data_IF_503187367410
#
_entry.id   IF_503187367410
#
_cell.length_a   1.000
_cell.length_b   1.000
_cell.length_c   1.000
_cell.angle_alpha   90.00
_cell.angle_beta   90.00
_cell.angle_gamma   90.00
#
_symmetry.space_group_name_H-M   'P 1'
#
loop_
_entity.id
_entity.type
_entity.pdbx_description
1 polymer ?
#
# COMPACT_ATOMS: atom_id res chain seq x y z
N UNK A 1 -14.60 -5.64 -9.17
CA UNK A 1 -13.61 -4.65 -9.36
C UNK A 1 -13.37 -3.83 -7.95
N UNK A 2 -12.24 -3.91 -7.45
CA UNK A 2 -12.52 -3.21 -6.20
C UNK A 2 -12.38 -1.92 -6.46
N UNK A 3 -13.26 -1.06 -5.32
CA UNK A 3 -13.20 0.35 -5.44
C UNK A 3 -12.04 1.36 -5.54
N UNK A 4 -10.57 0.76 -5.49
CA UNK A 4 -9.63 1.25 -5.60
C UNK A 4 -8.43 2.42 -6.76
N UNK A 5 -9.38 1.57 -7.65
CA UNK A 5 -8.44 1.88 -9.47
C UNK A 5 -9.58 2.73 -9.84
N UNK A 6 -10.39 3.24 -9.15
CA UNK A 6 -11.43 4.29 -10.23
C UNK A 6 -11.31 5.69 -9.71
N UNK A 7 -11.05 6.62 -10.25
CA UNK A 7 -10.88 8.05 -9.84
C UNK A 7 -11.23 9.02 -10.51
N UNK A 8 -11.20 10.32 -10.95
CA UNK A 8 -12.34 11.37 -11.57
C UNK A 8 -11.09 12.80 -11.81
N UNK A 9 -11.22 12.68 -13.29
CA UNK A 9 -10.37 13.51 -13.54
C UNK A 9 -10.84 14.96 -13.38
N UNK A 10 -9.89 15.57 -12.29
CA UNK A 10 -10.15 16.59 -11.50
C UNK A 10 -11.24 17.54 -12.48
N UNK A 11 -10.71 18.02 -13.87
CA UNK A 11 -11.77 19.00 -14.39
C UNK A 11 -12.53 18.68 -15.56
N UNK A 12 -13.08 17.57 -15.87
CA UNK A 12 -13.88 17.16 -16.72
C UNK A 12 -14.79 16.06 -15.82
N UNK A 13 -13.91 15.57 -15.08
CA UNK A 13 -14.96 14.14 -13.91
C UNK A 13 -15.43 13.28 -15.25
N UNK A 14 -14.76 12.62 -15.84
CA UNK A 14 -14.87 11.55 -16.28
C UNK A 14 -13.86 10.53 -15.95
N UNK A 15 -14.32 9.28 -15.55
CA UNK A 15 -13.51 8.54 -15.04
C UNK A 15 -12.37 7.96 -15.72
N UNK A 16 -11.71 7.66 -14.67
CA UNK A 16 -9.95 7.33 -15.19
C UNK A 16 -10.03 6.31 -14.51
N UNK A 17 -9.13 5.33 -15.06
CA UNK A 17 -7.83 3.99 -14.64
C UNK A 17 -6.17 4.24 -14.65
N UNK A 18 -5.83 4.00 -13.29
CA UNK A 18 -4.47 4.16 -13.31
C UNK A 18 -3.80 2.89 -14.11
N UNK A 19 -3.12 3.07 -14.94
CA UNK A 19 -2.69 1.53 -15.95
C UNK A 19 -1.57 1.17 -15.20
N UNK A 20 -1.06 1.89 -14.45
CA UNK A 20 0.33 1.43 -13.84
C UNK A 20 0.50 1.93 -12.26
N UNK A 21 0.35 0.77 -11.51
CA UNK A 21 0.16 1.00 -10.21
C UNK A 21 1.23 2.08 -9.33
N UNK A 22 2.97 1.74 -10.21
CA UNK A 22 4.09 2.51 -9.60
C UNK A 22 4.35 3.88 -10.31
N UNK A 23 3.43 3.97 -11.04
CA UNK A 23 3.09 5.60 -11.56
C UNK A 23 1.88 6.70 -10.64
N UNK A 24 2.12 7.39 -10.17
CA UNK A 24 0.67 8.51 -9.64
C UNK A 24 0.62 9.09 -11.01
N UNK A 25 1.25 9.65 -12.11
CA UNK A 25 0.74 10.65 -13.26
C UNK A 25 -0.20 9.65 -14.00
N UNK A 26 -1.77 10.72 -13.81
CA UNK A 26 -2.47 9.47 -14.70
C UNK A 26 -2.58 10.49 -16.06
N UNK A 27 -3.10 10.54 -16.91
CA UNK A 27 -3.62 11.42 -18.11
C UNK A 27 -5.02 11.16 -18.74
N UNK A 28 -5.88 12.40 -18.54
CA UNK A 28 -6.76 12.48 -19.02
C UNK A 28 -6.98 12.49 -20.55
N UNK A 29 -7.47 11.19 -21.29
CA UNK A 29 -7.80 11.51 -22.95
C UNK A 29 -8.42 12.29 -23.00
N UNK A 30 -9.94 12.66 -22.50
CA UNK A 30 -10.71 13.51 -23.06
C UNK A 30 -10.40 14.99 -22.91
N UNK A 31 -9.50 15.29 -22.01
CA UNK A 31 -9.13 17.01 -21.51
C UNK A 31 -7.72 16.86 -22.73
N UNK A 32 -6.86 16.13 -22.93
CA UNK A 32 -5.69 16.04 -23.90
C UNK A 32 -6.64 15.95 -25.38
N UNK A 33 -7.42 15.66 -25.50
CA UNK A 33 -8.07 15.89 -26.88
C UNK A 33 -8.57 17.06 -27.14
N UNK A 34 -9.13 17.72 -26.18
CA UNK A 34 -10.17 18.65 -26.11
C UNK A 34 -9.28 19.45 -26.62
N UNK A 35 -8.00 20.00 -26.12
CA UNK A 35 -6.95 20.99 -25.23
C UNK A 35 -6.08 20.62 -26.53
N UNK A 36 -5.86 19.60 -27.22
CA UNK A 36 -4.45 19.29 -27.96
C UNK A 36 -2.86 19.00 -27.55
N UNK A 37 -3.29 19.10 -26.28
CA UNK A 37 -2.20 19.69 -25.51
C UNK A 37 -2.36 18.50 -24.32
N UNK A 38 -1.38 17.70 -23.65
CA UNK A 38 -1.55 16.39 -22.99
C UNK A 38 -2.05 17.45 -21.09
N UNK A 39 -2.75 16.99 -20.69
CA UNK A 39 -3.50 16.87 -19.41
C UNK A 39 -3.08 15.93 -18.73
N UNK A 40 -2.04 16.06 -17.41
CA UNK A 40 -1.55 14.79 -16.50
C UNK A 40 -2.21 15.70 -15.21
N UNK A 41 -2.15 14.46 -14.40
CA UNK A 41 -2.47 15.15 -12.97
C UNK A 41 -2.36 14.16 -12.25
N UNK A 42 -1.87 14.25 -10.52
CA UNK A 42 -1.64 12.79 -9.82
C UNK A 42 -2.69 12.47 -9.17
N UNK A 43 -2.62 10.91 -9.39
CA UNK A 43 -3.75 9.99 -8.80
C UNK A 43 -3.80 10.32 -7.10
N UNK A 44 -3.08 11.08 -6.12
CA UNK A 44 -3.25 11.26 -4.70
C UNK A 44 -4.41 12.36 -4.62
N UNK A 45 -3.28 13.55 -4.80
CA UNK A 45 -3.77 14.72 -4.42
C UNK A 45 -4.61 15.61 -5.65
N UNK A 46 -5.05 14.82 -7.27
CA UNK A 46 -5.48 15.18 -7.97
C UNK A 46 -5.07 16.73 -8.84
N UNK A 47 -4.13 17.58 -8.26
CA UNK A 47 -3.60 18.22 -8.87
C UNK A 47 -2.69 18.30 -10.21
N UNK A 48 -3.01 18.88 -10.95
CA UNK A 48 -1.80 19.03 -12.27
C UNK A 48 -0.79 18.32 -11.84
N UNK A 49 0.05 17.76 -12.79
CA UNK A 49 1.42 16.53 -12.45
C UNK A 49 2.63 17.63 -12.16
N UNK A 50 3.38 17.42 -11.03
CA UNK A 50 4.86 18.30 -10.96
C UNK A 50 5.34 17.29 -10.56
N UNK A 51 6.95 17.03 -10.56
CA UNK A 51 7.80 16.82 -10.30
C UNK A 51 8.44 15.17 -11.69
N UNK A 52 9.74 14.37 -11.56
CA UNK A 52 10.15 13.49 -12.01
C UNK A 52 8.94 12.38 -12.27
N UNK A 53 9.31 11.30 -13.25
CA UNK A 53 8.24 10.19 -13.25
C UNK A 53 9.03 9.22 -13.88
N UNK A 54 8.86 7.53 -13.01
CA UNK A 54 7.43 7.31 -12.11
C UNK A 54 7.81 7.58 -11.03
N UNK A 55 6.72 7.71 -10.33
CA UNK A 55 7.07 7.97 -8.82
C UNK A 55 5.63 7.57 -8.26
N UNK A 56 6.03 6.84 -6.86
CA UNK A 56 4.91 5.74 -6.63
C UNK A 56 4.39 6.22 -4.97
N UNK A 57 5.19 7.69 -4.35
CA UNK A 57 5.08 8.34 -3.32
C UNK A 57 4.59 9.24 -3.26
N UNK A 58 4.82 9.89 -3.96
CA UNK A 58 4.23 11.50 -3.88
C UNK A 58 5.03 12.17 -5.28
N UNK A 59 4.00 13.56 -5.91
CA UNK A 59 4.57 14.37 -6.43
C UNK A 59 4.79 15.41 -5.75
N UNK A 60 5.64 16.38 -6.42
CA UNK A 60 5.82 17.81 -6.51
C UNK A 60 5.20 19.16 -5.72
N UNK A 61 4.01 18.91 -5.91
CA UNK A 61 2.99 19.44 -5.35
C UNK A 61 2.97 19.85 -3.95
N UNK A 62 3.04 21.11 -3.45
CA UNK A 62 2.59 21.30 -2.06
C UNK A 62 1.49 20.97 -1.43
N UNK A 63 1.70 19.87 -0.39
CA UNK A 63 0.96 19.16 0.37
C UNK A 63 0.47 17.66 -0.29
N UNK A 64 1.55 17.00 -1.14
CA UNK A 64 0.85 15.74 -2.00
C UNK A 64 1.42 14.49 -0.78
N UNK A 65 0.66 14.25 -0.51
CA UNK A 65 1.24 13.13 0.25
C UNK A 65 0.53 11.57 0.14
N UNK A 66 1.25 10.21 0.16
CA UNK A 66 0.30 8.84 -0.16
C UNK A 66 -0.03 8.84 1.71
N UNK A 67 -2.02 8.76 1.46
CA UNK A 67 -2.57 8.31 2.69
C UNK A 67 -2.19 6.88 3.15
N UNK A 68 -1.49 6.12 2.26
CA UNK A 68 -1.41 4.45 2.88
C UNK A 68 -0.12 4.80 3.18
N UNK A 69 0.86 5.31 3.21
CA UNK A 69 1.99 5.56 3.45
C UNK A 69 2.07 6.28 5.30
N UNK A 70 0.91 7.37 5.29
CA UNK A 70 0.68 8.13 6.45
C UNK A 70 -0.04 6.64 7.45
N UNK A 71 -0.72 5.79 6.74
CA UNK A 71 -1.57 5.03 7.66
C UNK A 71 -0.32 3.70 8.14
N UNK A 72 0.29 3.58 7.61
CA UNK A 72 1.25 2.45 8.03
C UNK A 72 2.38 3.37 9.39
N UNK A 73 2.80 4.44 8.78
CA UNK A 73 3.00 5.51 9.82
C UNK A 73 2.87 5.74 11.43
N UNK A 74 1.48 5.77 11.02
CA UNK A 74 0.49 6.61 12.36
C UNK A 74 -0.42 5.63 12.98
N UNK A 75 -0.67 4.63 12.15
CA UNK A 75 -1.74 3.63 13.06
C UNK A 75 -1.23 3.12 14.34
N UNK A 76 -2.20 3.25 14.95
CA UNK A 76 -1.68 2.17 16.25
C UNK A 76 -1.12 0.74 16.29
N UNK A 77 -0.24 0.45 17.53
CA UNK A 77 0.02 -1.13 17.56
C UNK A 77 -1.25 -1.87 17.79
N UNK A 78 -0.83 -3.22 17.08
CA UNK A 78 -1.98 -4.11 17.50
C UNK A 78 -1.32 -5.24 18.89
N UNK A 79 -2.46 -5.56 19.72
CA UNK A 79 -1.95 -6.36 20.64
C UNK A 79 -2.61 -8.03 20.63
N UNK A 80 -1.57 -9.19 20.09
CA UNK A 80 -2.73 -10.52 19.93
C UNK A 80 -2.52 -10.86 20.93
N UNK A 81 -3.67 -12.03 21.30
CA UNK A 81 -4.05 -12.91 21.95
C UNK A 81 -3.24 -14.03 22.51
N UNK A 82 -2.54 -14.58 21.28
CA UNK A 82 -1.83 -15.57 21.16
C UNK A 82 0.03 -15.54 21.36
N UNK A 83 0.46 -14.44 20.87
CA UNK A 83 1.40 -14.36 20.77
C UNK A 83 1.76 -12.76 21.36
N UNK A 84 3.07 -13.18 22.95
CA UNK A 84 3.93 -12.07 23.10
C UNK A 84 4.25 -11.09 22.52
N UNK A 85 3.66 -10.02 21.57
CA UNK A 85 4.48 -9.13 20.62
C UNK A 85 4.02 -7.67 21.18
N UNK A 86 4.81 -6.76 21.60
CA UNK A 86 4.78 -5.25 21.76
C UNK A 86 5.56 -4.75 20.79
N UNK A 87 4.60 -3.64 20.40
CA UNK A 87 5.30 -2.58 19.36
C UNK A 87 5.02 -2.57 17.86
N UNK A 88 3.87 -3.88 17.41
CA UNK A 88 3.60 -4.07 16.09
C UNK A 88 2.52 -3.37 15.73
N UNK A 89 2.78 -2.64 14.39
CA UNK A 89 1.71 -1.52 13.96
C UNK A 89 0.50 -2.44 13.41
N UNK A 90 -0.65 -1.80 13.86
CA UNK A 90 -2.14 -2.82 13.23
C UNK A 90 -2.30 -2.77 12.03
N UNK A 91 -1.98 -1.99 11.34
CA UNK A 91 -1.88 -2.10 9.98
C UNK A 91 -0.25 -2.67 8.69
N UNK A 92 -0.31 -3.36 8.46
CA UNK A 92 1.11 -3.54 7.21
C UNK A 92 0.79 -3.49 5.78
N UNK A 93 1.07 -3.41 5.22
CA UNK A 93 1.31 -3.65 3.75
C UNK A 93 1.72 -4.95 3.35
N UNK A 94 1.12 -5.74 2.66
CA UNK A 94 1.83 -6.96 2.27
C UNK A 94 3.00 -6.83 1.70
N UNK A 95 3.99 -7.67 1.79
CA UNK A 95 5.57 -7.65 1.14
C UNK A 95 4.96 -7.98 -0.15
N UNK A 96 4.44 -8.44 -0.90
CA UNK A 96 4.23 -8.93 -1.92
C UNK A 96 3.79 -8.18 -3.14
N UNK A 97 2.11 -7.95 -2.48
CA UNK A 97 1.02 -6.82 -3.38
C UNK A 97 1.24 -5.47 -2.91
N UNK A 98 1.96 -5.07 -1.80
CA UNK A 98 1.49 -3.88 -1.00
C UNK A 98 -0.07 -3.31 -0.50
N UNK A 99 -1.20 -4.29 -0.79
CA UNK A 99 -2.04 -4.20 -0.52
C UNK A 99 -2.11 -3.58 1.21
N UNK A 100 -2.92 -2.81 1.84
CA UNK A 100 -3.38 -2.37 3.36
C UNK A 100 -3.85 -3.37 3.97
N UNK A 101 -3.06 -4.13 5.24
CA UNK A 101 -4.49 -5.17 5.95
C UNK A 101 -3.37 -4.94 7.39
N UNK A 102 -5.42 -5.41 7.79
CA UNK A 102 -5.33 -5.32 9.77
C UNK A 102 -5.44 -6.84 9.97
N UNK A 103 -4.70 -7.13 10.98
CA UNK A 103 -4.45 -8.45 11.77
C UNK A 103 -5.67 -7.95 13.10
N UNK A 104 -6.75 -9.61 12.94
CA UNK A 104 -8.00 -9.35 14.00
C UNK A 104 -7.57 -9.48 15.82
N UNK A 105 -6.12 -9.07 15.99
CA UNK A 105 -5.41 -9.72 16.73
C UNK A 105 -5.90 -11.31 17.46
N UNK A 106 -6.31 -11.87 16.57
CA UNK A 106 -7.34 -13.12 16.91
C UNK A 106 -6.02 -14.43 16.31
N UNK A 107 -6.06 -15.67 16.96
CA UNK A 107 -5.04 -16.52 16.31
C UNK A 107 -3.99 -16.19 16.06
N UNK A 108 -3.20 -16.92 14.96
CA UNK A 108 -1.80 -16.93 15.08
C UNK A 108 -1.16 -15.73 14.46
N UNK A 109 0.00 -15.49 14.51
CA UNK A 109 0.37 -14.37 14.19
C UNK A 109 0.73 -14.08 12.43
N UNK A 110 0.00 -14.65 11.62
CA UNK A 110 -0.05 -14.80 10.29
C UNK A 110 -1.14 -14.48 9.64
N UNK A 111 -0.96 -13.43 8.51
CA UNK A 111 -2.16 -13.12 7.64
C UNK A 111 -2.21 -13.63 6.20
N UNK A 112 -3.42 -14.01 5.59
CA UNK A 112 -3.69 -14.31 4.28
C UNK A 112 -4.03 -13.05 3.69
N UNK A 113 -3.11 -13.17 2.33
CA UNK A 113 -3.63 -11.36 1.72
C UNK A 113 -4.82 -11.87 0.43
N UNK A 114 -5.89 -10.75 1.01
CA UNK A 114 -7.02 -11.47 0.22
C UNK A 114 -6.97 -11.10 -1.74
N UNK A 115 -6.07 -10.16 -1.89
CA UNK A 115 -5.38 -9.38 -2.90
C UNK A 115 -5.04 -10.11 -3.84
N UNK A 116 -3.58 -11.09 -2.93
CA UNK A 116 -2.22 -11.89 -3.85
C UNK A 116 -2.03 -13.21 -3.64
N UNK A 117 -3.19 -13.42 -2.54
CA UNK A 117 -3.27 -14.69 -1.76
C UNK A 117 -1.88 -15.64 -1.10
N UNK A 118 -1.11 -15.13 -0.84
CA UNK A 118 0.14 -15.03 -0.25
C UNK A 118 -0.09 -15.03 1.52
N UNK A 119 0.28 -16.22 2.36
CA UNK A 119 0.51 -16.02 3.57
C UNK A 119 1.67 -15.13 3.90
N UNK A 120 1.46 -14.61 4.91
CA UNK A 120 3.14 -14.06 5.87
C UNK A 120 2.68 -13.56 6.79
N UNK A 121 3.70 -13.56 7.64
CA UNK A 121 3.75 -13.24 9.30
C UNK A 121 3.57 -11.82 9.46
N UNK A 122 2.88 -11.12 9.73
CA UNK A 122 2.46 -9.91 10.30
C UNK A 122 2.80 -9.00 11.09
N UNK A 123 4.06 -10.00 12.07
CA UNK A 123 4.85 -9.57 13.08
C UNK A 123 6.33 -8.87 12.13
N UNK A 124 7.01 -9.67 11.25
CA UNK A 124 8.37 -9.30 11.12
C UNK A 124 8.76 -9.47 9.21
N UNK A 125 7.28 -9.61 8.75
CA UNK A 125 6.29 -9.32 7.48
C UNK A 125 7.32 -10.22 6.45
N UNK A 126 7.92 -11.04 6.81
CA UNK A 126 8.43 -12.44 6.11
C UNK A 126 7.20 -13.24 5.52
N UNK A 127 7.22 -14.16 4.41
CA UNK A 127 6.28 -14.71 3.78
C UNK A 127 6.24 -16.16 4.44
N UNK A 128 5.20 -16.84 5.12
CA UNK A 128 4.98 -18.00 5.90
C UNK A 128 6.54 -19.23 6.49
N UNK A 129 6.56 -19.47 4.59
CA UNK A 129 7.89 -20.67 4.81
C UNK A 129 8.68 -20.01 5.46
N UNK A 130 9.64 -18.95 5.16
CA UNK A 130 10.69 -18.01 5.55
C UNK A 130 10.38 -17.71 7.36
N UNK A 131 9.52 -17.80 7.60
CA UNK A 131 8.88 -17.08 8.82
C UNK A 131 9.39 -18.39 9.55
N UNK A 132 8.58 -19.52 9.30
CA UNK A 132 8.69 -20.74 9.82
C UNK A 132 9.98 -21.57 10.04
N UNK A 133 10.88 -20.78 9.15
CA UNK A 133 12.49 -21.51 9.48
C UNK A 133 12.83 -22.01 10.89
N UNK A 134 12.45 -20.93 11.89
CA UNK A 134 13.47 -20.24 12.89
C UNK A 134 12.16 -20.33 14.04
N UNK A 135 11.22 -20.24 14.11
CA UNK A 135 9.51 -20.37 15.28
C UNK A 135 8.52 -20.95 14.56
N UNK A 136 7.23 -21.00 15.03
CA UNK A 136 5.99 -21.47 14.81
C UNK A 136 5.39 -20.27 14.82
N UNK A 137 3.98 -20.69 14.13
CA UNK A 137 3.44 -19.34 14.51
C UNK A 137 2.25 -19.10 15.54
N UNK A 138 2.56 -19.54 16.66
CA UNK A 138 2.17 -19.14 17.88
C UNK A 138 3.50 -19.03 19.07
N UNK A 139 4.90 -18.35 18.91
CA UNK A 139 5.99 -17.87 19.03
C UNK A 139 6.09 -17.00 18.47
N UNK A 140 7.28 -16.05 19.41
CA UNK A 140 7.32 -14.14 18.66
C UNK A 140 8.46 -15.10 17.42
N UNK A 141 8.82 -14.06 16.95
CA UNK A 141 9.35 -13.86 15.37
C UNK A 141 11.10 -13.95 16.26
N UNK A 142 12.48 -14.48 15.96
CA UNK A 142 13.68 -14.40 15.90
C UNK A 142 13.96 -13.20 16.27
N UNK A 143 13.39 -12.67 14.86
CA UNK A 143 13.99 -11.57 14.22
C UNK A 143 13.01 -10.31 14.62
N UNK A 144 12.35 -10.12 15.85
CA UNK A 144 11.46 -9.47 16.11
C UNK A 144 10.29 -8.84 15.46
N UNK A 145 9.93 -7.84 16.25
CA UNK A 145 9.09 -6.62 15.23
C UNK A 145 9.75 -5.89 14.13
N UNK A 146 8.75 -6.47 12.49
CA UNK A 146 9.98 -5.64 11.25
C UNK A 146 9.42 -3.71 11.73
N UNK A 147 9.97 -3.09 11.53
CA UNK A 147 9.77 -1.79 11.30
C UNK A 147 8.39 -1.47 10.80
N UNK A 148 7.98 -0.13 10.64
CA UNK A 148 6.84 0.43 10.01
C UNK A 148 7.37 0.50 8.28
N UNK A 149 6.44 0.24 7.70
CA UNK A 149 6.35 0.10 6.13
C UNK A 149 7.13 1.43 6.00
N UNK A 150 7.65 2.53 5.27
CA UNK A 150 7.89 3.51 4.50
C UNK A 150 8.25 3.60 2.71
N UNK A 151 7.78 2.26 2.35
CA UNK A 151 7.55 2.35 0.64
C UNK A 151 6.61 0.97 0.45
N UNK A 152 5.68 1.04 -0.31
CA UNK A 152 4.91 -0.14 -0.75
C UNK A 152 5.40 -0.23 -2.31
N UNK A 153 5.34 -2.07 -1.76
CA UNK A 153 5.83 -3.08 -2.65
C UNK A 153 4.92 -2.75 -4.04
N UNK A 154 6.03 -2.81 -5.29
CA UNK A 154 5.20 -2.68 -6.54
C UNK A 154 4.23 -4.30 -6.65
N UNK A 155 3.58 -4.93 -7.48
CA UNK A 155 3.03 -6.33 -7.62
C UNK A 155 3.31 -6.16 -8.77
N UNK A 156 4.43 -7.34 -9.37
CA UNK A 156 4.53 -7.75 -10.28
C UNK A 156 4.17 -9.17 -11.11
N UNK A 157 3.10 -8.90 -11.66
CA UNK A 157 1.81 -10.14 -11.86
C UNK A 157 2.53 -10.06 -13.38
#
# INVERSE_FOLDING_TARGET
>A
LSPSHLSQCPRCKVPVTRKDDSNLRVRCQVCSKKKRRDFDFCWQCLKKWKGPQPRTDHCDNDGCFSEALRTLRYCPNVVFESVEVRGCPSIRACPTCGSLLEHSSQECKNVVCPRCKVEFCFVCLKVTDECLETNTHFEPCSDGVAPRQTSIPVWHQ
#
